data_IF_803102656532
#
_entry.id   IF_803102656532
#
_cell.length_a   1.000
_cell.length_b   1.000
_cell.length_c   1.000
_cell.angle_alpha   90.00
_cell.angle_beta   90.00
_cell.angle_gamma   90.00
#
_symmetry.space_group_name_H-M   'P 1'
#
loop_
_entity.id
_entity.type
_entity.pdbx_description
1 polymer ?
#
# COMPACT_ATOMS: atom_id res chain seq x y z
N UNK A 1 11.16 10.55 -7.45
CA UNK A 1 10.09 10.44 -8.43
C UNK A 1 9.54 11.31 -8.80
N UNK A 2 8.37 11.95 -9.75
CA UNK A 2 7.81 12.42 -9.98
C UNK A 2 6.80 13.10 -9.06
N UNK A 3 6.04 14.40 -8.95
CA UNK A 3 5.29 14.94 -8.35
C UNK A 3 3.70 14.31 -8.73
N UNK A 4 3.72 14.30 -10.12
CA UNK A 4 2.46 13.93 -10.73
C UNK A 4 2.66 11.87 -10.03
N UNK A 5 3.76 11.30 -10.56
CA UNK A 5 3.45 9.68 -10.26
C UNK A 5 3.06 9.99 -8.56
N UNK A 6 3.89 10.29 -7.52
CA UNK A 6 3.53 10.32 -6.22
C UNK A 6 2.10 11.10 -6.12
N UNK A 7 1.34 11.58 -6.69
CA UNK A 7 -0.03 11.92 -6.42
C UNK A 7 -0.86 10.50 -7.17
N UNK A 8 -0.56 10.38 -7.81
CA UNK A 8 -1.31 9.36 -8.50
C UNK A 8 -1.09 7.99 -7.38
N UNK A 9 -0.29 7.47 -6.98
CA UNK A 9 -0.03 6.35 -6.13
C UNK A 9 -0.86 6.66 -5.09
N UNK A 10 -0.72 8.02 -4.11
CA UNK A 10 -1.55 8.27 -3.25
C UNK A 10 -3.16 8.63 -3.23
N UNK A 11 -3.52 9.12 -4.19
CA UNK A 11 -4.67 8.51 -4.65
C UNK A 11 -5.37 7.10 -4.91
N UNK A 12 -4.26 5.94 -5.65
CA UNK A 12 -5.17 4.75 -5.36
C UNK A 12 -4.75 4.40 -4.11
N UNK A 13 -3.82 4.70 -2.96
CA UNK A 13 -4.06 3.88 -1.58
C UNK A 13 -4.95 4.45 -0.70
N UNK A 14 -5.14 5.82 -1.24
CA UNK A 14 -6.85 6.64 -0.72
C UNK A 14 -8.11 5.47 -0.97
N UNK A 15 -8.03 5.33 -2.46
CA UNK A 15 -8.86 4.53 -2.94
C UNK A 15 -9.51 3.43 -2.12
N UNK A 16 -7.96 3.06 -2.28
CA UNK A 16 -8.13 1.32 -1.79
C UNK A 16 -8.46 1.40 -0.19
N UNK A 17 -8.57 2.35 0.30
CA UNK A 17 -8.53 2.19 2.02
C UNK A 17 -9.81 2.31 2.24
N UNK A 18 -10.73 3.10 0.88
CA UNK A 18 -11.97 4.01 1.40
C UNK A 18 -12.85 2.27 0.85
N UNK A 19 -12.38 1.79 0.04
CA UNK A 19 -13.11 0.57 -0.67
C UNK A 19 -12.77 -0.53 0.75
N UNK A 20 -11.77 -0.82 1.71
CA UNK A 20 -11.94 -1.62 2.52
C UNK A 20 -12.62 -0.78 3.54
N UNK A 21 -12.64 0.44 3.85
CA UNK A 21 -13.76 0.98 5.05
C UNK A 21 -15.19 0.47 4.72
N UNK A 22 -15.74 0.48 3.49
CA UNK A 22 -17.17 0.09 2.86
C UNK A 22 -17.43 -1.44 3.24
N UNK A 23 -16.43 -2.22 3.33
CA UNK A 23 -16.05 -3.91 3.59
C UNK A 23 -16.43 -4.03 4.73
N UNK A 24 -15.74 -2.82 6.00
CA UNK A 24 -15.52 -3.26 7.17
C UNK A 24 -14.01 -3.80 7.44
N UNK A 25 -13.13 -4.15 6.39
CA UNK A 25 -12.19 -4.50 6.37
C UNK A 25 -10.94 -3.54 6.98
N UNK A 26 -10.33 -3.71 8.46
CA UNK A 26 -9.56 -3.36 8.42
C UNK A 26 -7.68 -3.45 7.79
N UNK A 27 -7.48 -2.16 7.38
CA UNK A 27 -6.03 -2.41 6.87
C UNK A 27 -4.61 -2.17 7.96
N UNK A 28 -3.86 -3.73 8.09
CA UNK A 28 -3.28 -3.49 8.94
C UNK A 28 -1.97 -2.65 8.89
N UNK A 29 -1.14 -2.36 10.22
CA UNK A 29 -0.26 -1.29 10.02
C UNK A 29 0.77 -1.46 9.15
N UNK A 30 1.32 -2.90 9.03
CA UNK A 30 2.14 -2.96 8.03
C UNK A 30 1.93 -2.87 6.76
N UNK A 31 0.95 -2.96 6.43
CA UNK A 31 0.65 -2.91 4.84
C UNK A 31 -0.14 -1.10 5.16
N UNK A 32 -0.47 -0.68 5.77
CA UNK A 32 0.21 1.19 5.86
C UNK A 32 1.80 1.66 5.75
N UNK A 33 2.52 0.64 6.66
CA UNK A 33 3.96 1.52 6.24
C UNK A 33 4.21 1.14 4.85
N UNK A 34 3.71 -0.07 4.10
CA UNK A 34 4.26 -0.54 3.09
C UNK A 34 3.64 0.65 1.99
N UNK A 35 2.37 0.96 2.12
CA UNK A 35 1.70 1.81 0.90
C UNK A 35 2.56 3.16 1.18
N UNK A 36 2.70 3.35 2.24
CA UNK A 36 3.57 4.98 1.94
C UNK A 36 4.66 4.97 1.48
N UNK A 37 5.56 3.74 1.86
CA UNK A 37 6.94 3.65 1.13
C UNK A 37 6.92 3.43 -0.08
N UNK A 38 5.77 2.51 -0.71
CA UNK A 38 5.33 2.70 -2.05
C UNK A 38 4.83 4.26 -3.19
N UNK A 39 4.23 4.66 -2.16
CA UNK A 39 3.96 6.28 -2.53
C UNK A 39 5.42 7.41 -2.65
N UNK A 40 5.93 6.50 -1.80
CA UNK A 40 7.30 7.83 -1.52
C UNK A 40 8.25 7.07 -2.99
N UNK A 41 7.84 5.60 -3.54
CA UNK A 41 8.87 5.75 -4.56
C UNK A 41 9.98 4.77 -3.83
N UNK A 42 9.99 4.39 -2.58
CA UNK A 42 11.16 3.88 -1.90
C UNK A 42 11.09 2.30 -2.23
N UNK A 43 10.17 1.85 -2.50
CA UNK A 43 9.69 -0.18 -3.16
C UNK A 43 8.88 -0.16 -4.20
N UNK A 44 9.10 -0.69 -5.22
CA UNK A 44 8.11 -1.21 -6.41
C UNK A 44 6.53 -1.72 -5.76
N UNK A 45 6.11 -1.81 -6.57
CA UNK A 45 4.79 -2.47 -6.12
C UNK A 45 5.02 -3.98 -5.97
N UNK A 46 5.82 -4.58 -6.90
CA UNK A 46 6.33 -6.09 -6.92
C UNK A 46 7.07 -6.33 -5.60
N UNK A 47 7.79 -5.77 -4.98
CA UNK A 47 8.57 -5.45 -3.59
C UNK A 47 7.25 -5.40 -2.46
N UNK A 48 6.41 -5.02 -2.42
CA UNK A 48 5.26 -4.53 -2.23
C UNK A 48 4.44 -5.81 -1.60
N UNK A 49 4.32 -6.38 -2.98
CA UNK A 49 3.49 -7.36 -2.94
C UNK A 49 4.02 -8.17 -2.28
N UNK A 50 5.75 -8.80 -2.67
CA UNK A 50 6.33 -9.93 -2.24
C UNK A 50 6.66 -9.76 -0.58
N UNK A 51 6.47 -8.77 -0.02
CA UNK A 51 6.56 -8.31 1.14
C UNK A 51 5.37 -8.42 2.32
N UNK A 52 4.08 -8.65 1.69
CA UNK A 52 2.81 -8.76 2.40
C UNK A 52 2.56 -10.25 1.92
N UNK A 53 2.68 -10.72 1.14
CA UNK A 53 3.14 -12.52 1.17
C UNK A 53 3.87 -13.18 2.35
N UNK A 54 5.14 -12.65 2.09
CA UNK A 54 5.94 -13.27 3.21
C UNK A 54 5.39 -13.10 4.32
N UNK A 55 5.25 -11.41 5.29
CA UNK A 55 4.45 -11.68 6.30
C UNK A 55 3.56 -12.55 6.17
N UNK A 56 2.27 -12.76 5.52
CA UNK A 56 0.90 -13.58 5.73
C UNK A 56 1.96 -15.57 5.90
N UNK A 57 3.33 -15.66 4.89
CA UNK A 57 3.48 -16.64 5.60
C UNK A 57 4.38 -16.90 6.62
N UNK A 58 4.36 -15.97 7.37
CA UNK A 58 5.18 -16.19 8.64
C UNK A 58 4.41 -15.86 9.78
N UNK A 59 2.62 -15.62 9.90
CA UNK A 59 1.33 -15.45 10.78
C UNK A 59 0.82 -16.91 10.78
#
# INVERSE_FOLDING_TARGET
MSPELHARRLAAVKLANAVNKIEGVPVSTQAKKLSAQWVRGEISGAEMKAMLIAKHKQS
#
